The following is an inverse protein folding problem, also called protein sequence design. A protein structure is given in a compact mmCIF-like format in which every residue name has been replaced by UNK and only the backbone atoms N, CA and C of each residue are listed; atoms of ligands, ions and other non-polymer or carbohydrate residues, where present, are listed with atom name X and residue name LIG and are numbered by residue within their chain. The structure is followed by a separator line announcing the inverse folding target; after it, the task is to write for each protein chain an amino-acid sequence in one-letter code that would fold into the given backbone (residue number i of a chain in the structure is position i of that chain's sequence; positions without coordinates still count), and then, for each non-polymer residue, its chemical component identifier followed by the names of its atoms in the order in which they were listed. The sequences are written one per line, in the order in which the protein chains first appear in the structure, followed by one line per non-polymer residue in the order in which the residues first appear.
data_IF_529465967796
#
_entry.id   IF_529465967796
#
_cell.length_a   1.000
_cell.length_b   1.000
_cell.length_c   1.000
_cell.angle_alpha   90.00
_cell.angle_beta   90.00
_cell.angle_gamma   90.00
#
_symmetry.space_group_name_H-M   'P 1'
#
loop_
_entity.id
_entity.type
_entity.pdbx_description
1 polymer ?
#
# COMPACT_ATOMS: atom_id res chain seq x y z
N UNK A 1 -27.00 -5.04 7.17
CA UNK A 1 -26.25 -5.04 5.76
C UNK A 1 -26.16 -3.55 5.11
N UNK A 2 -25.33 -2.78 4.68
CA UNK A 2 -25.78 -1.44 3.99
C UNK A 2 -25.88 -1.54 2.09
N UNK A 3 -27.53 -1.60 1.90
CA UNK A 3 -27.39 -2.23 0.51
C UNK A 3 -27.15 -1.07 -0.51
N UNK A 4 -26.85 0.03 -0.15
CA UNK A 4 -26.66 1.26 -1.33
C UNK A 4 -25.07 1.71 -1.65
N UNK A 5 -24.16 0.63 -0.76
CA UNK A 5 -22.63 0.51 -1.06
C UNK A 5 -21.66 0.32 -1.87
N UNK A 6 -21.31 0.96 -3.07
CA UNK A 6 -20.57 0.57 -3.91
C UNK A 6 -19.03 -0.07 -3.32
N UNK A 7 -18.88 -1.67 -3.82
CA UNK A 7 -18.43 -1.93 -3.57
C UNK A 7 -17.01 -1.76 -4.69
N UNK A 8 -16.09 -1.02 -3.61
CA UNK A 8 -14.62 -1.42 -4.75
C UNK A 8 -13.18 -1.92 -4.26
N UNK A 9 -12.74 -2.48 -5.26
CA UNK A 9 -11.70 -3.38 -5.41
C UNK A 9 -10.05 -2.55 -5.49
N UNK A 10 -9.37 -2.85 -4.22
CA UNK A 10 -8.14 -1.88 -4.59
C UNK A 10 -6.94 -2.21 -5.22
N UNK A 11 -7.21 -0.91 -6.27
CA UNK A 11 -6.22 -1.20 -7.31
C UNK A 11 -4.53 -1.36 -6.86
N UNK A 12 -4.31 -1.69 -5.61
CA UNK A 12 -3.01 -2.17 -5.37
C UNK A 12 -2.79 -3.39 -5.62
N UNK A 13 -3.82 -3.72 -4.87
CA UNK A 13 -3.92 -5.34 -5.11
C UNK A 13 -3.77 -6.14 -6.75
N UNK A 14 -4.87 -5.58 -7.31
CA UNK A 14 -4.60 -5.51 -9.06
C UNK A 14 -3.72 -5.58 -9.51
N UNK A 15 -2.59 -4.14 -9.08
CA UNK A 15 -1.57 -3.82 -10.18
C UNK A 15 -0.15 -4.80 -9.95
N UNK A 16 -0.60 -5.49 -8.24
CA UNK A 16 0.76 -6.25 -7.98
C UNK A 16 0.28 -7.88 -8.38
N UNK A 17 -1.12 -7.84 -8.63
CA UNK A 17 -0.75 -9.40 -9.48
C UNK A 17 -0.76 -9.31 -10.94
N UNK A 18 -0.23 -8.14 -11.65
CA UNK A 18 0.43 -7.46 -12.98
C UNK A 18 2.36 -7.95 -12.44
N UNK A 19 2.90 -8.29 -11.60
CA UNK A 19 3.95 -8.22 -11.21
C UNK A 19 4.06 -9.74 -11.04
N UNK A 20 3.36 -9.82 -9.98
CA UNK A 20 2.69 -11.51 -9.29
C UNK A 20 3.11 -12.72 -11.11
N UNK A 21 2.29 -12.20 -11.92
CA UNK A 21 2.13 -12.86 -13.28
C UNK A 21 3.78 -12.75 -14.12
N UNK A 22 4.39 -11.69 -14.41
CA UNK A 22 5.69 -11.26 -14.57
C UNK A 22 6.68 -12.33 -13.96
N UNK A 23 6.66 -12.11 -12.96
CA UNK A 23 7.21 -13.60 -11.99
C UNK A 23 7.43 -14.77 -12.36
N UNK A 24 5.55 -15.07 -12.30
CA UNK A 24 5.63 -16.72 -12.73
C UNK A 24 6.24 -17.04 -14.01
N UNK A 25 6.05 -16.04 -14.87
CA UNK A 25 6.81 -15.91 -16.34
C UNK A 25 8.14 -15.86 -15.84
N UNK A 26 8.57 -15.17 -15.60
CA UNK A 26 10.44 -14.72 -15.20
C UNK A 26 11.05 -16.55 -14.84
N UNK A 27 10.24 -17.03 -13.57
CA UNK A 27 10.72 -18.38 -13.28
C UNK A 27 10.69 -19.27 -14.23
N UNK A 28 9.68 -19.49 -14.71
CA UNK A 28 9.41 -20.23 -15.46
C UNK A 28 10.61 -20.37 -16.55
N UNK A 29 10.61 -19.34 -17.31
CA UNK A 29 11.29 -19.19 -18.37
C UNK A 29 13.16 -19.52 -18.12
N UNK A 30 13.27 -18.52 -16.72
CA UNK A 30 14.63 -19.21 -15.81
C UNK A 30 14.99 -21.02 -15.36
N UNK A 31 13.74 -21.48 -15.00
CA UNK A 31 14.06 -23.24 -14.90
C UNK A 31 14.17 -23.60 -16.20
N UNK A 32 14.03 -23.33 -17.75
CA UNK A 32 14.32 -23.99 -19.07
C UNK A 32 15.93 -23.71 -19.45
N UNK A 33 16.76 -22.22 -18.17
CA UNK A 33 18.36 -22.19 -19.02
C UNK A 33 19.00 -22.57 -18.40
N UNK A 34 20.35 -22.92 -18.94
CA UNK A 34 21.79 -23.50 -18.29
C UNK A 34 21.82 -23.00 -17.51
N UNK A 35 22.78 -23.35 -16.24
CA UNK A 35 23.50 -22.55 -14.95
C UNK A 35 24.40 -21.35 -15.43
N UNK A 36 24.85 -21.24 -16.75
CA UNK A 36 25.52 -20.79 -17.76
C UNK A 36 24.91 -19.33 -18.12
N UNK A 37 23.45 -19.57 -18.39
CA UNK A 37 22.36 -18.52 -19.04
C UNK A 37 21.98 -17.83 -17.65
N UNK A 38 22.00 -18.47 -16.71
CA UNK A 38 21.38 -18.00 -15.10
C UNK A 38 22.20 -17.12 -14.30
N UNK A 39 23.63 -17.06 -14.75
CA UNK A 39 24.34 -16.25 -14.36
C UNK A 39 24.33 -14.91 -14.94
N UNK A 40 23.80 -15.09 -16.74
CA UNK A 40 23.79 -13.72 -17.25
C UNK A 40 22.49 -12.91 -16.82
N UNK A 41 21.77 -13.40 -15.96
CA UNK A 41 20.05 -12.97 -15.53
C UNK A 41 20.58 -12.60 -14.49
N UNK A 42 21.36 -11.78 -13.62
CA UNK A 42 21.93 -12.09 -12.09
C UNK A 42 21.13 -10.92 -12.11
N UNK A 43 20.22 -10.91 -10.79
CA UNK A 43 19.23 -10.04 -10.45
C UNK A 43 18.33 -9.39 -11.45
N UNK A 44 17.79 -10.19 -12.16
CA UNK A 44 16.85 -9.74 -13.29
C UNK A 44 15.63 -9.24 -12.59
N UNK A 45 14.97 -10.31 -11.87
CA UNK A 45 14.14 -10.04 -10.58
C UNK A 45 13.76 -8.41 -10.42
N UNK A 46 15.01 -8.03 -9.44
CA UNK A 46 14.72 -6.42 -9.12
C UNK A 46 14.44 -5.29 -10.35
N UNK A 47 15.42 -5.70 -11.65
CA UNK A 47 15.32 -4.96 -12.50
C UNK A 47 13.85 -4.61 -13.39
N UNK A 48 13.42 -6.36 -13.70
CA UNK A 48 12.28 -6.34 -14.11
C UNK A 48 10.95 -6.12 -13.15
N UNK A 49 11.12 -6.00 -11.93
CA UNK A 49 9.71 -5.34 -11.14
C UNK A 49 9.85 -4.05 -11.41
N UNK A 50 10.65 -3.60 -11.78
CA UNK A 50 10.46 -1.77 -11.81
C UNK A 50 10.02 -1.28 -12.93
N UNK A 51 9.89 -0.21 -12.90
CA UNK A 51 8.90 0.64 -14.13
C UNK A 51 10.16 1.41 -15.18
N UNK A 52 10.06 1.09 -16.84
CA UNK A 52 11.05 1.28 -17.47
C UNK A 52 11.62 2.57 -17.50
N UNK A 53 11.14 3.52 -17.01
CA UNK A 53 11.15 4.95 -16.47
C UNK A 53 12.33 5.09 -15.15
N UNK A 54 11.93 4.10 -14.18
CA UNK A 54 12.92 4.06 -12.67
C UNK A 54 14.01 3.09 -12.91
N UNK A 55 14.32 2.45 -14.03
CA UNK A 55 16.08 2.11 -14.35
C UNK A 55 16.68 2.69 -14.57
N UNK A 56 17.86 2.74 -13.91
CA UNK A 56 19.16 3.40 -14.19
C UNK A 56 19.85 2.57 -15.67
N UNK A 57 20.66 3.89 -16.29
CA UNK A 57 21.58 3.70 -17.37
C UNK A 57 22.12 2.40 -17.66
N UNK A 58 22.65 1.87 -16.37
CA UNK A 58 23.57 0.45 -15.86
C UNK A 58 21.97 -0.72 -15.64
N UNK A 59 20.99 -0.25 -15.35
CA UNK A 59 20.07 -1.28 -15.62
C UNK A 59 18.90 -1.39 -16.47
N UNK A 60 18.92 -0.74 -17.57
CA UNK A 60 18.32 -0.49 -18.55
C UNK A 60 19.22 -0.77 -19.69
N UNK A 61 20.49 -1.30 -19.51
CA UNK A 61 21.11 -2.14 -20.51
C UNK A 61 21.40 -2.89 -20.55
N UNK A 62 21.06 -3.79 -18.81
CA UNK A 62 20.78 -4.85 -18.68
C UNK A 62 19.85 -5.24 -19.49
N UNK A 63 19.05 -4.93 -18.63
CA UNK A 63 16.91 -4.66 -19.04
C UNK A 63 17.43 -5.26 -20.98
N UNK A 64 17.54 -4.36 -21.58
CA UNK A 64 17.96 -4.20 -22.88
C UNK A 64 18.51 -5.90 -23.95
N UNK A 65 19.69 -6.06 -23.48
CA UNK A 65 19.92 -6.81 -23.25
C UNK A 65 19.09 -8.28 -23.28
N UNK A 66 18.86 -8.68 -22.01
CA UNK A 66 17.86 -9.78 -21.95
C UNK A 66 17.10 -9.78 -22.72
N UNK A 67 15.81 -8.93 -22.73
CA UNK A 67 14.74 -8.87 -23.74
C UNK A 67 15.15 -9.43 -24.83
N UNK A 68 16.20 -8.76 -25.15
CA UNK A 68 16.24 -8.92 -26.47
C UNK A 68 16.96 -10.90 -26.62
N UNK A 69 17.70 -11.12 -26.11
CA UNK A 69 18.00 -12.25 -25.88
C UNK A 69 17.10 -13.57 -25.50
N UNK A 70 15.87 -12.91 -24.52
CA UNK A 70 15.07 -13.82 -24.01
C UNK A 70 13.38 -13.46 -24.41
N UNK A 71 13.23 -13.22 -25.79
CA UNK A 71 11.96 -12.58 -25.99
C UNK A 71 10.26 -12.76 -24.87
N UNK A 72 10.57 -13.94 -24.76
CA UNK A 72 9.08 -13.95 -23.51
C UNK A 72 9.43 -13.30 -22.43
N UNK A 73 10.68 -13.38 -22.48
CA UNK A 73 10.61 -12.34 -21.13
C UNK A 73 10.68 -10.89 -21.10
N UNK A 74 10.88 -10.57 -22.15
CA UNK A 74 10.20 -9.05 -22.89
C UNK A 74 9.18 -8.89 -23.08
N UNK A 75 8.39 -9.99 -23.69
CA UNK A 75 6.68 -9.86 -23.66
C UNK A 75 6.08 -9.88 -22.54
N UNK A 76 6.90 -11.09 -21.42
CA UNK A 76 6.12 -11.02 -20.22
C UNK A 76 6.39 -9.37 -19.17
N UNK A 77 7.58 -8.41 -19.62
CA UNK A 77 7.48 -7.54 -19.37
C UNK A 77 6.70 -6.28 -19.38
N UNK A 78 6.60 -6.38 -21.01
CA UNK A 78 5.72 -5.49 -21.70
C UNK A 78 4.67 -5.63 -21.01
N UNK A 79 3.75 -6.78 -21.45
CA UNK A 79 2.41 -7.64 -20.75
C UNK A 79 2.23 -6.71 -19.25
N UNK A 80 3.33 -6.90 -18.49
CA UNK A 80 2.87 -5.93 -17.14
C UNK A 80 3.12 -4.71 -17.27
N UNK A 81 3.94 -3.86 -17.92
CA UNK A 81 4.21 -2.44 -18.03
C UNK A 81 2.69 -1.92 -18.50
N UNK A 82 1.94 -2.44 -19.76
CA UNK A 82 0.97 -1.99 -20.47
C UNK A 82 -0.05 -2.29 -19.43
N UNK A 83 0.25 -3.44 -18.51
CA UNK A 83 -1.36 -3.54 -17.86
C UNK A 83 -1.42 -2.24 -17.35
N UNK A 84 -0.28 -1.62 -16.55
CA UNK A 84 -0.24 -0.36 -15.69
C UNK A 84 -0.50 0.62 -16.41
N UNK A 85 -0.47 0.51 -18.02
CA UNK A 85 -1.24 2.21 -18.16
C UNK A 85 -2.29 2.02 -18.30
N UNK A 86 -3.52 0.94 -18.10
CA UNK A 86 -4.66 1.23 -17.82
C UNK A 86 -5.47 2.41 -16.67
N UNK A 87 -4.33 2.65 -16.14
CA UNK A 87 -4.30 3.35 -14.66
C UNK A 87 -4.28 4.46 -14.50
N UNK A 88 -3.75 4.98 -16.19
CA UNK A 88 -3.58 5.87 -16.64
C UNK A 88 -4.80 7.19 -17.20
N UNK A 89 -6.12 5.75 -17.25
CA UNK A 89 -7.27 7.18 -18.09
C UNK A 89 -8.08 7.45 -17.19
N UNK A 90 -8.71 8.49 -17.58
CA UNK A 90 -9.41 9.46 -16.91
C UNK A 90 -10.71 9.61 -16.63
N UNK A 91 -11.39 7.94 -17.44
CA UNK A 91 -12.60 7.86 -17.38
C UNK A 91 -13.04 6.04 -17.15
N UNK A 92 -13.93 5.50 -16.66
CA UNK A 92 -14.12 3.77 -16.59
C UNK A 92 -14.27 3.46 -18.12
N UNK A 93 -14.95 4.04 -18.96
CA UNK A 93 -15.42 3.52 -20.25
C UNK A 93 -14.04 3.31 -21.02
N UNK A 94 -12.96 4.64 -20.92
CA UNK A 94 -11.47 4.45 -20.92
C UNK A 94 -10.73 3.13 -20.81
N UNK A 95 -10.55 2.98 -19.49
CA UNK A 95 -10.19 2.41 -18.51
C UNK A 95 -10.47 0.90 -18.73
N UNK A 96 -11.93 0.71 -19.50
CA UNK A 96 -12.19 -1.18 -19.87
C UNK A 96 -11.83 -0.60 -21.30
N UNK A 97 -11.85 0.00 -22.08
CA UNK A 97 -11.58 -0.14 -23.62
C UNK A 97 -9.93 0.05 -23.67
N UNK A 98 -9.03 0.43 -22.55
CA UNK A 98 -7.95 0.03 -22.25
C UNK A 98 -7.65 -1.77 -21.95
N UNK A 99 -8.29 -2.01 -21.12
CA UNK A 99 -8.10 -3.06 -20.55
C UNK A 99 -8.68 -4.23 -21.84
N UNK A 100 -9.37 -3.95 -22.34
CA UNK A 100 -10.38 -4.68 -23.54
C UNK A 100 -8.75 -5.01 -24.65
N UNK A 101 -7.74 -3.63 -24.97
CA UNK A 101 -6.72 -3.45 -25.75
C UNK A 101 -5.76 -4.20 -24.92
N UNK A 102 -5.64 -4.61 -24.06
CA UNK A 102 -4.15 -5.15 -23.19
C UNK A 102 -4.89 -6.77 -23.36
N UNK A 103 -6.09 -7.18 -23.40
CA UNK A 103 -6.38 -8.47 -23.18
C UNK A 103 -5.92 -9.07 -24.67
N UNK A 104 -5.97 -8.52 -25.34
CA UNK A 104 -6.12 -8.88 -26.60
C UNK A 104 -4.44 -9.11 -27.39
N UNK A 105 -3.58 -8.32 -26.20
CA UNK A 105 -1.88 -8.01 -26.57
C UNK A 105 -1.61 -9.78 -25.79
N UNK A 106 -2.25 -10.43 -24.83
CA UNK A 106 -1.94 -11.61 -23.98
C UNK A 106 -1.53 -12.74 -25.34
N UNK A 107 -0.75 -13.42 -25.66
CA UNK A 107 -0.30 -13.73 -26.50
C UNK A 107 -0.87 -15.39 -25.15
N UNK A 108 -1.30 -16.45 -26.42
CA UNK A 108 -1.66 -17.63 -25.64
C UNK A 108 -0.66 -18.61 -24.70
N UNK A 109 0.56 -18.27 -25.03
CA UNK A 109 2.02 -18.70 -24.35
C UNK A 109 2.17 -17.45 -22.84
N UNK A 110 1.25 -16.57 -22.93
CA UNK A 110 1.64 -15.69 -21.85
C UNK A 110 0.29 -15.82 -20.75
N UNK A 111 -0.86 -16.18 -21.61
CA UNK A 111 -2.37 -16.73 -20.84
C UNK A 111 -1.72 -17.54 -19.79
N UNK A 112 -1.20 -18.65 -19.60
CA UNK A 112 -0.63 -19.45 -18.50
C UNK A 112 -0.35 -18.82 -17.07
N UNK A 113 0.36 -17.23 -17.66
CA UNK A 113 0.91 -16.76 -16.56
C UNK A 113 0.33 -15.51 -15.83
N UNK A 114 -0.58 -15.11 -16.89
CA UNK A 114 -1.34 -14.23 -16.18
C UNK A 114 -3.22 -14.57 -16.22
N UNK A 115 -3.05 -15.65 -16.24
CA UNK A 115 -4.26 -16.20 -15.99
C UNK A 115 -4.96 -15.90 -14.76
N UNK A 116 -4.04 -15.49 -13.41
CA UNK A 116 -4.80 -15.22 -12.61
C UNK A 116 -5.56 -13.48 -12.18
N UNK A 117 -4.81 -13.56 -13.16
CA UNK A 117 -4.88 -11.41 -13.40
C UNK A 117 -6.57 -11.35 -13.91
N UNK A 118 -6.34 -11.89 -15.67
CA UNK A 118 -7.39 -11.69 -16.03
C UNK A 118 -8.86 -12.79 -15.99
N UNK A 119 -8.71 -13.69 -14.67
CA UNK A 119 -9.47 -14.00 -13.96
C UNK A 119 -10.17 -13.05 -13.00
N UNK A 120 -9.37 -12.60 -12.20
CA UNK A 120 -9.67 -11.22 -11.31
C UNK A 120 -10.26 -10.51 -11.65
N UNK A 121 -9.66 -9.63 -12.91
CA UNK A 121 -10.43 -8.84 -13.73
C UNK A 121 -11.47 -9.40 -14.01
N UNK A 122 -12.22 -9.97 -14.95
CA UNK A 122 -13.10 -10.83 -15.07
C UNK A 122 -14.26 -10.90 -13.92
N UNK A 123 -14.08 -11.81 -12.69
CA UNK A 123 -14.95 -12.35 -11.66
C UNK A 123 -15.07 -10.27 -10.85
N UNK A 124 -14.64 -9.73 -11.12
CA UNK A 124 -14.55 -8.51 -10.35
C UNK A 124 -14.70 -7.05 -11.18
N UNK A 125 -15.22 -7.29 -12.04
CA UNK A 125 -15.07 -6.27 -13.13
C UNK A 125 -15.23 -4.98 -12.70
N UNK A 126 -16.72 -5.00 -12.57
CA UNK A 126 -17.33 -4.15 -11.65
C UNK A 126 -16.43 -3.16 -10.77
N UNK A 127 -16.24 -4.22 -9.40
CA UNK A 127 -15.67 -3.08 -8.94
C UNK A 127 -14.14 -2.54 -8.95
N UNK A 128 -13.28 -3.78 -9.24
CA UNK A 128 -12.10 -2.76 -9.97
C UNK A 128 -12.67 -1.78 -10.64
N UNK A 129 -13.84 -2.25 -11.77
CA UNK A 129 -13.72 -0.56 -12.88
C UNK A 129 -13.99 0.35 -11.49
N UNK A 130 -15.40 0.14 -10.61
CA UNK A 130 -15.53 1.46 -9.71
C UNK A 130 -14.13 2.54 -9.01
N UNK A 131 -13.18 2.04 -9.22
CA UNK A 131 -12.36 2.69 -8.62
C UNK A 131 -12.30 4.02 -9.52
N UNK A 132 -12.13 4.08 -10.84
CA UNK A 132 -12.48 5.73 -11.37
C UNK A 132 -13.50 5.97 -11.49
N UNK A 133 -14.43 5.89 -10.71
CA UNK A 133 -15.35 6.51 -10.18
C UNK A 133 -15.35 6.98 -8.61
N UNK A 134 -14.60 5.97 -8.22
CA UNK A 134 -14.26 6.60 -6.89
C UNK A 134 -12.82 5.60 -6.43
N UNK A 135 -12.33 6.71 -6.47
CA UNK A 135 -10.73 6.33 -6.49
C UNK A 135 -10.12 6.59 -4.99
N UNK A 136 -10.56 5.37 -3.80
CA UNK A 136 -10.45 5.26 -2.63
C UNK A 136 -9.18 4.21 -3.22
N UNK A 137 -8.12 4.17 -1.69
CA UNK A 137 -7.27 3.01 -1.67
C UNK A 137 -6.85 2.76 -0.34
N UNK A 138 -7.15 1.53 -0.02
CA UNK A 138 -6.74 0.59 1.28
C UNK A 138 -5.29 0.88 1.63
N UNK A 139 -4.42 1.51 0.75
CA UNK A 139 -3.64 2.33 2.10
C UNK A 139 -2.96 2.24 3.21
N UNK A 140 -4.35 3.55 3.83
CA UNK A 140 -4.35 3.38 5.46
C UNK A 140 -4.66 2.36 5.72
N UNK A 141 -5.48 1.55 5.60
CA UNK A 141 -5.77 0.35 6.40
C UNK A 141 -4.63 -0.70 6.33
N UNK A 142 -4.44 -0.89 5.19
CA UNK A 142 -2.91 -1.55 5.43
C UNK A 142 -1.42 -1.17 5.78
N UNK A 143 -1.54 0.18 5.79
CA UNK A 143 0.07 0.18 6.71
C UNK A 143 -0.73 0.01 8.04
N UNK A 144 -1.72 0.32 8.24
CA UNK A 144 -2.28 0.04 9.99
C UNK A 144 -2.13 -1.80 9.95
N UNK A 145 -2.39 -2.23 9.10
CA UNK A 145 -2.37 -3.86 9.06
C UNK A 145 -1.03 -4.62 9.36
N UNK A 146 -0.47 -3.72 8.71
CA UNK A 146 1.31 -3.88 8.65
C UNK A 146 1.68 -3.34 10.14
N UNK A 147 1.51 -2.48 10.43
CA UNK A 147 1.98 -1.96 11.91
C UNK A 147 1.62 -3.02 12.78
N UNK A 148 0.22 -3.69 12.67
CA UNK A 148 -0.64 -4.74 13.37
C UNK A 148 0.65 -6.28 13.29
N UNK A 149 0.80 -6.52 12.56
CA UNK A 149 1.49 -7.75 12.20
C UNK A 149 3.25 -7.78 12.68
N UNK A 150 3.35 -5.97 12.36
CA UNK A 150 4.65 -5.96 12.98
C UNK A 150 5.09 -6.01 14.77
N UNK A 151 3.94 -5.25 14.89
CA UNK A 151 3.41 -4.99 16.72
C UNK A 151 3.33 -7.13 17.14
N UNK A 152 2.82 -7.86 16.30
CA UNK A 152 2.56 -9.13 16.86
C UNK A 152 3.68 -9.95 17.11
N UNK A 153 4.07 -9.74 15.79
CA UNK A 153 5.96 -10.37 15.75
C UNK A 153 6.67 -9.76 17.04
N UNK A 154 7.03 -8.95 16.83
CA UNK A 154 7.73 -8.28 18.26
C UNK A 154 7.63 -8.93 19.52
N UNK A 155 5.74 -8.97 20.18
CA UNK A 155 5.32 -9.19 20.97
C UNK A 155 4.95 -10.52 21.37
N UNK A 156 5.73 -11.34 21.00
CA UNK A 156 5.68 -12.92 21.42
C UNK A 156 4.43 -13.17 22.47
N UNK A 157 3.44 -13.45 21.38
CA UNK A 157 2.00 -13.85 21.99
C UNK A 157 1.21 -13.11 22.96
N UNK A 158 1.19 -11.54 22.60
CA UNK A 158 -0.18 -11.13 23.05
C UNK A 158 -1.40 -11.66 22.61
N UNK A 159 -2.46 -11.59 23.31
CA UNK A 159 -3.43 -11.62 23.12
C UNK A 159 -4.53 -10.90 22.29
N UNK A 160 -5.37 -11.20 21.19
CA UNK A 160 -5.80 -10.07 20.58
C UNK A 160 -6.13 -8.44 21.28
N UNK A 161 -6.82 -8.73 22.17
CA UNK A 161 -7.17 -7.97 23.52
C UNK A 161 -6.13 -6.73 23.50
N UNK A 162 -4.65 -7.41 24.21
CA UNK A 162 -3.69 -6.54 24.31
C UNK A 162 -3.59 -5.59 23.12
N UNK A 163 -3.50 -6.76 22.04
CA UNK A 163 -2.98 -5.78 20.81
C UNK A 163 -3.97 -4.90 20.39
N UNK A 164 -5.10 -4.92 20.63
CA UNK A 164 -6.30 -4.05 20.22
C UNK A 164 -6.07 -2.91 21.07
N UNK A 165 -5.33 -3.00 22.60
CA UNK A 165 -5.72 -1.95 23.58
C UNK A 165 -4.60 -1.51 23.16
N UNK A 166 -3.05 -1.61 23.14
CA UNK A 166 -2.24 -1.17 22.22
C UNK A 166 -2.33 -0.05 21.65
N UNK A 167 -2.92 -1.00 20.44
CA UNK A 167 -3.39 -0.12 18.97
C UNK A 167 -3.96 1.31 19.42
N UNK A 168 -5.33 0.71 20.14
CA UNK A 168 -6.22 1.96 20.48
C UNK A 168 -5.52 2.68 21.44
N UNK A 169 -4.97 2.99 22.31
CA UNK A 169 -4.74 3.74 23.79
C UNK A 169 -3.18 3.46 24.11
N UNK A 170 -1.84 3.85 23.14
CA UNK A 170 -0.61 4.50 23.20
C UNK A 170 -0.60 5.74 23.30
N UNK A 171 -0.25 6.33 24.62
CA UNK A 171 -0.52 7.50 25.05
C UNK A 171 0.61 8.41 24.05
N UNK A 172 1.12 9.67 24.08
CA UNK A 172 1.23 10.15 23.58
C UNK A 172 1.56 10.30 21.82
N UNK A 173 0.63 9.82 21.12
CA UNK A 173 0.74 9.48 19.85
C UNK A 173 -0.50 9.85 19.07
N UNK A 174 -1.17 10.62 19.98
CA UNK A 174 -2.74 11.13 19.01
C UNK A 174 -2.63 12.66 18.82
N UNK A 175 -3.08 12.89 17.71
CA UNK A 175 -3.05 14.46 17.03
C UNK A 175 -3.77 14.80 17.71
N UNK A 176 -3.71 15.88 18.61
CA UNK A 176 -4.12 16.79 19.39
C UNK A 176 -4.41 18.15 18.84
N UNK A 177 -5.79 18.24 17.70
CA UNK A 177 -5.86 19.50 17.64
C UNK A 177 -5.80 20.63 18.40
N UNK A 178 -4.94 21.66 18.51
CA UNK A 178 -5.32 22.24 19.26
C UNK A 178 -6.03 23.27 18.64
N UNK A 179 -7.33 23.72 19.41
CA UNK A 179 -8.26 25.27 18.71
C UNK A 179 -7.08 26.06 18.86
N UNK A 180 -7.28 27.00 18.06
CA UNK A 180 -6.40 28.04 17.41
C UNK A 180 -7.60 28.89 18.25
N UNK A 181 -7.17 29.68 19.02
CA UNK A 181 -7.95 30.52 20.48
C UNK A 181 -8.51 31.77 19.01
N UNK A 182 -9.58 31.66 18.98
CA UNK A 182 -10.75 33.04 18.03
C UNK A 182 -10.58 33.70 19.65
N UNK A 183 -9.49 34.56 19.70
CA UNK A 183 -9.73 36.09 20.41
C UNK A 183 -11.20 36.96 19.63
N UNK A 184 -12.24 36.83 20.31
CA UNK A 184 -12.89 38.15 20.14
C UNK A 184 -12.41 39.28 20.94
N UNK A 185 -12.48 40.13 20.22
CA UNK A 185 -11.86 41.54 20.51
C UNK A 185 -13.20 41.89 21.79
N UNK A 186 -11.79 42.56 22.92
CA UNK A 186 -12.68 42.82 24.30
C UNK A 186 -13.27 44.19 23.55
N UNK A 187 -14.46 44.35 24.23
CA UNK A 187 -14.74 45.91 23.91
C UNK A 187 -14.68 46.35 25.28
N UNK A 188 -14.10 48.06 25.02
CA UNK A 188 -13.03 48.76 25.60
C UNK A 188 -14.05 49.39 26.98
N UNK A 189 -15.09 48.58 27.18
CA UNK A 189 -15.45 48.96 28.57
C UNK A 189 -15.87 48.17 29.75
N UNK A 190 -15.03 46.74 29.65
CA UNK A 190 -15.44 45.55 30.30
C UNK A 190 -14.71 45.92 32.00
N UNK A 191 -14.66 46.10 32.94
CA UNK A 191 -13.87 46.12 33.98
C UNK A 191 -13.79 44.50 34.60
N UNK A 192 -12.50 43.84 34.86
CA UNK A 192 -12.27 42.53 35.12
C UNK A 192 -12.71 42.41 36.28
N UNK A 193 -13.58 41.16 36.25
CA UNK A 193 -13.95 40.73 37.89
C UNK A 193 -14.73 38.93 37.58
N UNK A 194 -13.62 38.05 37.57
CA UNK A 194 -14.11 36.57 38.24
C UNK A 194 -14.52 35.69 36.95
N UNK A 195 -13.87 34.65 36.84
CA UNK A 195 -13.96 33.34 36.63
C UNK A 195 -15.65 32.68 36.10
N UNK A 196 -15.96 32.82 34.71
CA UNK A 196 -16.67 31.84 34.48
C UNK A 196 -16.08 30.78 33.86
N UNK A 197 -16.59 29.83 34.61
CA UNK A 197 -15.50 28.17 34.25
C UNK A 197 -15.46 27.78 33.29
N UNK A 198 -14.42 27.76 32.23
CA UNK A 198 -14.14 27.10 30.98
C UNK A 198 -15.07 25.98 31.25
N UNK A 199 -15.93 25.49 30.10
CA UNK A 199 -16.36 24.04 30.07
C UNK A 199 -15.78 23.47 28.87
N UNK A 200 -15.08 22.17 29.50
CA UNK A 200 -14.37 21.07 29.17
C UNK A 200 -14.57 20.98 27.66
N UNK A 201 -13.37 21.93 26.89
CA UNK A 201 -13.18 21.24 25.81
C UNK A 201 -13.34 20.10 25.33
N UNK A 202 -14.31 19.65 24.45
CA UNK A 202 -14.43 18.39 23.86
C UNK A 202 -12.92 17.93 22.71
N UNK A 203 -11.65 17.73 23.55
CA UNK A 203 -10.58 17.35 22.57
C UNK A 203 -11.11 16.04 21.81
N UNK A 204 -11.45 16.71 20.58
CA UNK A 204 -11.34 15.89 18.72
C UNK A 204 -10.08 15.21 19.15
N UNK A 205 -9.98 13.76 19.62
CA UNK A 205 -8.94 12.75 19.63
C UNK A 205 -9.20 11.75 17.66
N UNK A 206 -7.96 12.15 17.14
CA UNK A 206 -7.79 11.73 16.04
C UNK A 206 -7.24 10.48 15.70
N UNK A 207 -6.67 9.97 16.94
CA UNK A 207 -5.86 8.81 16.97
C UNK A 207 -4.08 8.98 16.40
N UNK A 208 -3.26 7.95 16.68
CA UNK A 208 -2.14 8.25 16.25
C UNK A 208 -1.19 8.30 14.43
N UNK A 209 -0.66 9.14 14.37
CA UNK A 209 0.09 8.68 13.04
C UNK A 209 1.03 7.60 12.70
N UNK A 210 0.76 6.95 11.25
CA UNK A 210 1.49 5.70 11.40
C UNK A 210 2.61 5.87 11.27
N UNK A 211 3.57 6.94 10.68
CA UNK A 211 5.07 7.56 10.56
C UNK A 211 5.58 7.05 12.17
N UNK A 212 4.80 7.91 13.09
CA UNK A 212 5.37 7.97 14.63
C UNK A 212 5.32 6.75 15.58
N UNK A 213 3.90 5.87 15.24
CA UNK A 213 4.03 4.72 15.86
C UNK A 213 5.10 3.47 14.98
N UNK A 214 5.73 3.44 13.79
CA UNK A 214 6.77 2.86 13.31
C UNK A 214 8.12 3.41 13.89
N UNK A 215 8.84 4.27 14.07
CA UNK A 215 9.55 5.06 14.58
C UNK A 215 9.50 4.26 15.81
N UNK A 216 8.68 4.26 16.60
CA UNK A 216 8.67 4.05 18.21
C UNK A 216 8.85 2.59 18.47
N UNK A 217 7.84 1.74 17.59
CA UNK A 217 7.89 0.57 17.84
C UNK A 217 9.75 -0.27 17.54
N UNK A 218 10.08 0.39 16.97
CA UNK A 218 11.49 0.24 16.09
C UNK A 218 12.57 0.52 17.33
N UNK A 219 12.52 1.79 17.95
CA UNK A 219 13.14 1.86 19.20
C UNK A 219 12.75 1.01 20.30
N UNK A 220 11.77 0.98 20.59
CA UNK A 220 11.35 -0.16 22.28
C UNK A 220 11.84 -1.49 21.78
N UNK A 221 12.30 -1.73 20.48
CA UNK A 221 12.82 -3.91 20.11
C UNK A 221 14.32 -3.54 20.21
N UNK A 222 15.14 -2.16 20.75
CA UNK A 222 16.49 -2.07 20.63
C UNK A 222 16.91 -1.96 22.48
N UNK A 223 15.44 -1.59 23.03
CA UNK A 223 15.77 -1.20 24.71
C UNK A 223 15.38 -2.28 25.55
N UNK A 224 15.96 -2.83 26.59
CA UNK A 224 15.36 -3.69 27.56
C UNK A 224 14.92 -2.89 28.12
N UNK A 225 13.14 -1.87 27.87
CA UNK A 225 12.54 -1.68 29.33
C UNK A 225 12.90 -2.56 30.62
N UNK A 226 13.24 -2.33 31.81
CA UNK A 226 13.05 -2.78 33.42
C UNK A 226 11.61 -1.97 33.71
N UNK A 227 10.59 -2.49 33.76
CA UNK A 227 8.75 -2.57 34.00
C UNK A 227 9.44 -2.15 36.08
N UNK A 228 9.37 -0.78 36.22
CA UNK A 228 9.38 -0.53 37.53
C UNK A 228 7.73 -0.44 38.22
N UNK A 229 8.01 -0.85 38.85
CA UNK A 229 6.63 -1.45 40.00
C UNK A 229 6.04 0.10 40.37
N UNK A 230 5.67 0.86 40.26
CA UNK A 230 4.97 1.87 41.08
C UNK A 230 3.86 1.25 41.89
N UNK A 231 3.74 0.91 42.92
CA UNK A 231 2.67 0.78 43.89
C UNK A 231 2.06 1.87 44.04
N UNK A 232 0.67 2.23 43.83
CA UNK A 232 -0.01 2.94 44.90
C UNK A 232 0.13 3.48 46.41
N UNK A 233 0.07 4.59 47.10
CA UNK A 233 -1.23 5.50 46.87
C UNK A 233 -0.90 7.08 45.84
#
# INVERSE_FOLDING_TARGET
MIPNATIVIDKFHVVKMANKSLERARKAIRSQLTPQQRRGLLKDRFVLLKRKHELSDAEYLRYSGWILNYPEMGEAYELKESFFVIWNSQTRDEAQQAYYAWLRLVSPKMTRYFDPIIKAMGNWHNEVFAYFDHPITNAYTESLNNLTRVMNRTSRGYSFEALRAKMLFTEGFQKVKRTLYQRYPIPNNAISLFDMAAEPQIVTNYGSSISTLIKEFKMDSKSPISLTKSAYP
#
